data_IF_910208119372
#
_entry.id   IF_910208119372
#
_cell.length_a   1.000
_cell.length_b   1.000
_cell.length_c   1.000
_cell.angle_alpha   90.00
_cell.angle_beta   90.00
_cell.angle_gamma   90.00
#
_symmetry.space_group_name_H-M   'P 1'
#
loop_
_entity.id
_entity.type
_entity.pdbx_description
1 polymer ?
#
# COMPACT_ATOMS: atom_id res chain seq x y z
N UNK A 1 -2.22 1.86 -24.80
CA UNK A 1 -2.34 3.64 -24.15
C UNK A 1 -1.17 3.16 -23.20
N UNK A 2 0.25 2.19 -23.73
CA UNK A 2 1.18 2.58 -22.92
C UNK A 2 2.54 3.82 -23.37
N UNK A 3 2.04 4.34 -24.45
CA UNK A 3 2.89 6.02 -24.39
C UNK A 3 2.57 6.98 -23.80
N UNK A 4 0.98 7.27 -22.58
CA UNK A 4 0.72 8.55 -22.59
C UNK A 4 1.45 8.63 -21.01
N UNK A 5 1.42 9.86 -20.33
CA UNK A 5 1.75 10.58 -19.09
C UNK A 5 1.27 9.65 -17.95
N UNK A 6 1.68 9.97 -16.78
CA UNK A 6 1.00 9.45 -15.66
C UNK A 6 -0.74 9.96 -15.43
N UNK A 7 -0.74 11.81 -15.49
CA UNK A 7 -1.77 12.32 -15.70
C UNK A 7 -3.00 11.86 -16.54
N UNK A 8 -2.75 11.68 -17.56
CA UNK A 8 -3.35 11.01 -19.01
C UNK A 8 -4.09 9.82 -18.56
N UNK A 9 -2.90 8.75 -17.25
CA UNK A 9 -3.35 7.54 -17.48
C UNK A 9 -3.93 7.45 -16.44
N UNK A 10 -3.89 8.56 -15.02
CA UNK A 10 -4.93 8.45 -13.95
C UNK A 10 -6.55 8.73 -14.29
N UNK A 11 -6.58 9.49 -15.66
CA UNK A 11 -8.12 9.54 -16.32
C UNK A 11 -8.81 8.53 -16.92
N UNK A 12 -7.74 8.02 -17.83
CA UNK A 12 -8.31 7.22 -19.29
C UNK A 12 -7.76 5.78 -19.03
N UNK A 13 -6.82 5.27 -18.29
CA UNK A 13 -6.75 3.83 -18.35
C UNK A 13 -7.64 2.77 -18.08
N UNK A 14 -8.12 1.85 -18.28
CA UNK A 14 -9.24 1.27 -18.13
C UNK A 14 -10.48 1.59 -18.59
N UNK A 15 -10.45 2.70 -18.87
CA UNK A 15 -12.26 3.66 -18.92
C UNK A 15 -12.30 3.36 -20.56
N UNK A 16 -13.61 3.35 -21.16
CA UNK A 16 -14.28 3.52 -22.39
C UNK A 16 -15.46 4.04 -21.99
N UNK A 17 -15.82 4.66 -22.55
CA UNK A 17 -17.97 5.31 -23.23
C UNK A 17 -18.08 3.95 -23.09
N UNK A 18 -19.38 4.11 -21.78
CA UNK A 18 -20.25 2.67 -21.46
C UNK A 18 -20.72 2.74 -23.09
N UNK A 19 -20.75 1.32 -23.46
CA UNK A 19 -21.18 1.14 -25.00
C UNK A 19 -22.87 0.96 -25.31
N UNK A 20 -23.75 0.90 -24.18
CA UNK A 20 -25.01 1.02 -24.34
C UNK A 20 -25.48 2.57 -24.57
N UNK A 21 -24.82 3.38 -23.47
CA UNK A 21 -25.62 4.60 -23.58
C UNK A 21 -24.63 5.79 -23.51
N UNK A 22 -23.58 5.26 -24.12
CA UNK A 22 -22.56 6.19 -24.29
C UNK A 22 -22.04 7.08 -23.16
N UNK A 23 -22.31 6.39 -21.95
CA UNK A 23 -21.98 7.38 -20.52
C UNK A 23 -20.22 7.66 -20.80
N UNK A 24 -19.90 8.63 -20.15
CA UNK A 24 -18.55 8.98 -20.34
C UNK A 24 -17.99 9.10 -19.04
N UNK A 25 -18.63 9.15 -17.88
CA UNK A 25 -18.51 8.75 -16.55
C UNK A 25 -18.36 7.03 -16.57
N UNK A 26 -17.47 6.42 -15.45
CA UNK A 26 -17.45 5.11 -14.98
C UNK A 26 -19.10 4.88 -14.20
N UNK A 27 -19.93 3.69 -15.01
CA UNK A 27 -21.17 3.09 -14.22
C UNK A 27 -20.46 2.49 -13.21
N UNK A 28 -21.82 3.20 -12.19
CA UNK A 28 -21.95 2.01 -11.06
C UNK A 28 -22.42 0.74 -11.50
N UNK A 29 -22.09 -0.17 -11.34
CA UNK A 29 -22.67 -1.63 -11.45
C UNK A 29 -22.86 -2.42 -10.26
N UNK A 30 -23.90 -1.69 -9.73
CA UNK A 30 -24.79 -2.23 -8.13
C UNK A 30 -26.09 -3.30 -8.50
N UNK A 31 -25.20 -4.68 -8.41
CA UNK A 31 -25.54 -5.66 -8.89
C UNK A 31 -24.59 -6.96 -8.39
N UNK A 32 -25.25 -7.71 -7.63
CA UNK A 32 -24.59 -9.37 -7.35
C UNK A 32 -24.05 -10.28 -8.33
N UNK A 33 -25.29 -10.60 -9.62
CA UNK A 33 -24.84 -11.31 -10.71
C UNK A 33 -25.41 -10.43 -12.33
N UNK A 34 -24.44 -12.00 -13.26
CA UNK A 34 -25.10 -11.47 -14.05
C UNK A 34 -25.86 -12.54 -14.95
N UNK A 35 -26.24 -12.08 -16.22
CA UNK A 35 -26.97 -13.20 -17.06
C UNK A 35 -25.88 -13.75 -18.20
N UNK A 36 -26.08 -15.43 -18.36
CA UNK A 36 -25.10 -15.69 -19.14
C UNK A 36 -26.00 -15.80 -20.51
N UNK A 37 -25.35 -15.88 -21.66
CA UNK A 37 -25.97 -15.83 -23.28
C UNK A 37 -26.63 -17.36 -22.95
N UNK A 38 -25.67 -18.48 -22.59
CA UNK A 38 -26.39 -19.94 -22.43
C UNK A 38 -25.10 -20.79 -21.72
N UNK A 39 -25.98 -22.13 -21.29
CA UNK A 39 -25.15 -22.97 -20.89
C UNK A 39 -23.89 -23.15 -20.82
N UNK A 40 -23.39 -22.78 -22.47
CA UNK A 40 -22.02 -23.05 -22.66
C UNK A 40 -20.84 -22.16 -22.14
N UNK A 41 -21.94 -20.63 -22.31
CA UNK A 41 -20.65 -19.53 -22.25
C UNK A 41 -20.66 -19.66 -20.43
N UNK A 42 -22.04 -19.70 -19.72
CA UNK A 42 -21.60 -20.33 -18.18
C UNK A 42 -20.40 -20.87 -17.78
N UNK A 43 -20.47 -22.15 -18.65
CA UNK A 43 -19.38 -23.16 -17.78
C UNK A 43 -17.70 -22.73 -18.57
N UNK A 44 -17.69 -22.07 -19.46
CA UNK A 44 -16.54 -21.23 -20.07
C UNK A 44 -16.19 -20.37 -18.98
N UNK A 45 -17.02 -19.44 -18.43
CA UNK A 45 -16.82 -18.73 -17.61
C UNK A 45 -15.96 -19.37 -16.16
N UNK A 46 -16.96 -20.16 -16.13
CA UNK A 46 -16.49 -21.17 -14.59
C UNK A 46 -15.42 -22.25 -14.55
N UNK A 47 -14.76 -22.15 -15.80
CA UNK A 47 -13.80 -23.40 -16.30
C UNK A 47 -12.58 -22.16 -16.60
N UNK A 48 -12.43 -21.36 -16.49
CA UNK A 48 -11.40 -20.08 -16.67
C UNK A 48 -11.17 -20.15 -18.03
N UNK A 49 -11.73 -20.56 -19.38
CA UNK A 49 -11.80 -20.70 -20.53
C UNK A 49 -11.95 -19.22 -21.17
N UNK A 50 -12.41 -18.68 -20.80
CA UNK A 50 -13.06 -17.35 -20.92
C UNK A 50 -13.48 -16.17 -19.72
N UNK A 51 -13.02 -15.05 -20.31
CA UNK A 51 -13.03 -13.58 -19.19
C UNK A 51 -14.48 -13.20 -19.16
N UNK A 52 -15.42 -12.80 -18.37
CA UNK A 52 -16.47 -12.12 -17.88
C UNK A 52 -17.04 -12.04 -16.41
N UNK A 53 -17.94 -11.47 -16.76
CA UNK A 53 -18.99 -11.18 -15.02
C UNK A 53 -19.59 -12.45 -15.05
N UNK A 54 -19.25 -12.86 -13.79
CA UNK A 54 -20.33 -14.45 -13.39
C UNK A 54 -21.27 -13.37 -11.80
N UNK A 55 -20.24 -12.92 -11.09
CA UNK A 55 -20.79 -12.36 -9.50
C UNK A 55 -19.81 -11.36 -9.18
N UNK A 56 -20.24 -10.48 -8.97
CA UNK A 56 -19.66 -8.87 -7.95
C UNK A 56 -18.72 -8.78 -7.06
N UNK A 57 -18.25 -10.21 -6.50
CA UNK A 57 -17.61 -10.46 -5.19
C UNK A 57 -16.32 -10.62 -6.16
N UNK A 58 -16.34 -11.74 -7.56
CA UNK A 58 -15.11 -12.13 -7.92
C UNK A 58 -14.75 -10.57 -8.82
N UNK A 59 -15.79 -10.25 -9.77
CA UNK A 59 -15.59 -9.51 -10.78
C UNK A 59 -16.96 -8.06 -11.18
N UNK A 60 -16.40 -7.12 -11.08
CA UNK A 60 -17.66 -5.98 -11.83
C UNK A 60 -17.06 -5.16 -12.35
N UNK A 61 -17.98 -4.63 -13.61
CA UNK A 61 -17.54 -3.63 -14.48
C UNK A 61 -16.74 -2.13 -14.06
N UNK A 62 -17.22 -1.78 -12.48
CA UNK A 62 -16.75 -0.41 -12.03
C UNK A 62 -15.64 -0.63 -11.62
N UNK A 63 -15.46 -2.03 -10.84
CA UNK A 63 -14.50 -2.33 -10.08
C UNK A 63 -13.12 -3.07 -11.19
N UNK A 64 -13.31 -2.94 -12.14
CA UNK A 64 -12.64 -3.68 -13.19
C UNK A 64 -12.08 -2.35 -13.96
N UNK A 65 -12.65 -1.10 -14.48
CA UNK A 65 -11.87 0.09 -14.35
C UNK A 65 -10.94 0.52 -13.34
N UNK A 66 -11.32 0.04 -12.05
CA UNK A 66 -10.41 0.71 -10.81
C UNK A 66 -8.98 -0.03 -10.81
N UNK A 67 -9.02 -1.56 -11.17
CA UNK A 67 -7.92 -2.40 -11.04
C UNK A 67 -7.14 -1.86 -12.23
N UNK A 68 -7.53 -2.11 -13.74
CA UNK A 68 -7.03 -1.72 -14.86
C UNK A 68 -6.24 -0.60 -14.98
N UNK A 69 -6.66 0.83 -14.34
CA UNK A 69 -6.26 1.82 -13.88
C UNK A 69 -4.85 2.00 -13.08
N UNK A 70 -5.27 1.63 -11.54
CA UNK A 70 -3.75 1.24 -10.80
C UNK A 70 -3.28 0.50 -11.41
N UNK A 71 -3.24 -0.99 -11.94
CA UNK A 71 -2.04 -0.94 -12.92
C UNK A 71 -1.47 -0.70 -13.91
N UNK A 72 -1.67 0.22 -14.59
CA UNK A 72 -1.41 1.40 -15.45
C UNK A 72 -0.57 2.00 -14.72
N UNK A 73 -1.36 3.02 -13.95
CA UNK A 73 -0.31 4.11 -12.55
C UNK A 73 0.64 3.16 -12.21
N UNK A 74 0.70 1.82 -11.31
CA UNK A 74 1.82 1.34 -10.98
C UNK A 74 2.86 0.44 -12.10
N UNK A 75 2.55 0.14 -13.38
CA UNK A 75 3.25 -0.37 -14.27
C UNK A 75 3.00 -2.15 -14.21
N UNK A 76 2.19 -2.14 -13.76
CA UNK A 76 2.29 -3.37 -13.51
C UNK A 76 1.06 -4.44 -14.62
N UNK A 77 1.05 -5.18 -14.92
CA UNK A 77 -0.20 -6.69 -15.84
C UNK A 77 -1.09 -6.45 -15.60
N UNK A 78 -1.77 -6.72 -14.24
CA UNK A 78 -2.85 -6.62 -13.91
C UNK A 78 -3.27 -6.30 -12.27
N UNK A 79 -3.98 -5.85 -12.09
CA UNK A 79 -4.30 -5.77 -10.55
C UNK A 79 -6.09 -6.13 -9.73
N UNK A 80 -6.23 -6.54 -8.62
CA UNK A 80 -7.76 -7.01 -7.86
C UNK A 80 -7.11 -6.03 -6.94
N UNK A 81 -8.40 -5.61 -7.24
CA UNK A 81 -8.95 -4.32 -5.64
C UNK A 81 -10.43 -5.57 -4.70
N UNK A 82 -9.85 -5.20 -3.63
CA UNK A 82 -10.46 -5.81 -2.31
C UNK A 82 -10.57 -5.27 -1.31
N UNK A 83 -11.21 -5.22 -0.63
CA UNK A 83 -11.98 -4.52 0.50
C UNK A 83 -11.44 -3.25 1.29
N UNK A 84 -10.19 -3.74 1.89
CA UNK A 84 -8.88 -3.37 2.41
C UNK A 84 -7.41 -3.00 2.37
N UNK A 85 -6.62 -2.64 2.46
CA UNK A 85 -5.36 -2.81 2.35
C UNK A 85 -4.42 -3.91 3.52
N UNK A 86 -5.04 -4.42 4.39
CA UNK A 86 -5.38 -5.22 5.16
C UNK A 86 -5.64 -6.86 4.61
N UNK A 87 -6.68 -6.44 3.67
CA UNK A 87 -7.22 -7.82 2.65
C UNK A 87 -6.08 -7.99 1.61
N UNK A 88 -5.68 -7.21 1.04
CA UNK A 88 -4.74 -7.07 -0.20
C UNK A 88 -3.70 -7.73 0.38
N UNK A 89 -2.95 -7.19 1.35
CA UNK A 89 -1.37 -8.60 2.19
C UNK A 89 -1.93 -9.38 2.53
N UNK A 90 -3.28 -9.56 2.99
CA UNK A 90 -3.60 -11.28 3.11
C UNK A 90 -3.43 -11.89 1.83
N UNK A 91 -4.21 -11.66 1.01
CA UNK A 91 -4.70 -12.39 -0.42
C UNK A 91 -3.16 -12.18 -1.08
N UNK A 92 -2.30 -11.71 -0.86
CA UNK A 92 -1.29 -11.43 -1.84
C UNK A 92 -0.56 -12.90 -1.00
N UNK A 93 0.23 -12.99 0.67
CA UNK A 93 1.14 -13.53 0.87
C UNK A 93 0.15 -14.81 0.88
N UNK A 94 -1.05 -15.48 1.32
CA UNK A 94 -2.23 -16.60 1.38
C UNK A 94 -1.85 -17.56 -0.29
N UNK A 95 -1.73 -16.31 -1.49
CA UNK A 95 -1.68 -16.57 -2.63
C UNK A 95 -0.39 -17.65 -2.74
N UNK A 96 0.63 -17.40 -2.36
CA UNK A 96 2.25 -17.49 -2.35
C UNK A 96 2.40 -18.39 -1.16
N UNK A 97 1.89 -19.02 -0.12
CA UNK A 97 2.40 -19.39 1.05
C UNK A 97 1.33 -20.21 1.25
N UNK A 98 1.63 -21.15 2.28
CA UNK A 98 0.75 -21.99 2.87
C UNK A 98 1.27 -22.40 4.43
N UNK A 99 0.27 -23.03 5.34
CA UNK A 99 0.88 -23.58 6.39
C UNK A 99 2.01 -24.03 6.44
N UNK A 100 3.32 -24.26 6.96
CA UNK A 100 4.32 -24.57 6.58
C UNK A 100 5.76 -23.66 5.89
N UNK A 101 5.27 -22.42 5.41
CA UNK A 101 5.74 -21.86 4.86
C UNK A 101 6.56 -20.32 5.82
N UNK A 102 7.26 -19.68 4.91
CA UNK A 102 7.56 -18.83 5.64
C UNK A 102 7.53 -17.04 4.95
N UNK A 103 7.40 -15.92 5.40
CA UNK A 103 7.83 -14.93 4.72
C UNK A 103 9.31 -14.14 5.47
N UNK A 104 9.96 -13.23 4.68
CA UNK A 104 11.15 -12.55 5.38
C UNK A 104 10.56 -10.90 5.05
N UNK A 105 10.84 -10.39 6.12
CA UNK A 105 10.06 -8.90 6.11
C UNK A 105 10.94 -7.82 7.21
N UNK A 106 11.08 -6.53 7.00
CA UNK A 106 11.71 -5.82 8.10
C UNK A 106 10.51 -5.71 8.94
N UNK A 107 11.15 -5.12 10.52
CA UNK A 107 10.70 -4.38 11.38
C UNK A 107 9.94 -3.10 11.10
N UNK A 108 10.69 -2.20 10.23
CA UNK A 108 9.70 -1.10 10.44
C UNK A 108 8.87 -1.37 9.21
N UNK A 109 7.47 -1.19 9.53
CA UNK A 109 6.22 -1.60 9.10
C UNK A 109 5.29 -0.44 9.86
N UNK A 110 3.90 -0.64 9.19
CA UNK A 110 2.66 0.00 9.67
C UNK A 110 2.90 -1.03 10.87
N UNK A 111 2.02 -0.69 12.54
CA UNK A 111 1.61 -1.57 13.18
C UNK A 111 0.84 -2.28 12.64
N UNK A 112 -0.33 -1.98 12.19
CA UNK A 112 -1.37 -3.14 11.46
C UNK A 112 -0.81 -4.31 11.26
N UNK A 113 0.27 -3.90 10.19
CA UNK A 113 0.78 -5.15 9.45
C UNK A 113 1.72 -5.64 10.04
N UNK A 114 2.44 -5.12 10.94
CA UNK A 114 3.10 -6.01 12.14
C UNK A 114 2.75 -6.78 12.70
N UNK A 115 1.55 -6.42 13.51
CA UNK A 115 0.66 -7.09 14.54
C UNK A 115 0.06 -8.06 13.13
N UNK A 116 -0.46 -7.78 12.34
CA UNK A 116 -1.38 -8.90 11.31
C UNK A 116 -0.14 -10.29 11.16
N UNK A 117 1.22 -9.84 10.56
CA UNK A 117 2.20 -10.95 9.96
C UNK A 117 2.49 -11.56 11.72
N UNK A 118 3.03 -11.12 12.81
CA UNK A 118 3.14 -11.82 14.14
C UNK A 118 2.19 -12.53 14.89
N UNK A 119 0.89 -12.05 14.50
CA UNK A 119 -0.23 -13.15 15.23
C UNK A 119 -1.20 -13.55 14.18
N UNK A 120 -1.65 -13.02 13.60
CA UNK A 120 -2.75 -13.38 12.40
C UNK A 120 -2.14 -14.91 11.30
N UNK A 121 -1.07 -14.26 10.86
CA UNK A 121 -0.16 -15.46 10.01
C UNK A 121 0.13 -16.21 10.63
N UNK A 122 0.63 -16.63 11.86
CA UNK A 122 0.90 -17.68 12.56
C UNK A 122 0.21 -17.99 12.80
N UNK A 123 -1.34 -17.78 13.32
CA UNK A 123 -2.17 -18.42 13.33
C UNK A 123 -2.95 -19.69 11.91
N UNK A 124 -2.68 -19.25 10.89
CA UNK A 124 -3.02 -19.52 9.90
C UNK A 124 -1.39 -20.39 9.76
N UNK A 125 -0.52 -20.45 10.40
CA UNK A 125 0.46 -21.36 9.96
C UNK A 125 1.37 -21.13 9.31
N UNK A 126 1.50 -19.62 8.69
CA UNK A 126 2.82 -19.16 8.48
C UNK A 126 3.35 -18.28 8.89
N UNK A 127 4.54 -18.63 8.90
CA UNK A 127 5.86 -18.07 9.83
C UNK A 127 6.36 -16.48 8.90
N UNK A 128 6.38 -15.44 9.94
CA UNK A 128 6.95 -14.30 9.60
C UNK A 128 8.20 -13.89 10.00
N UNK A 129 9.59 -13.74 9.82
CA UNK A 129 10.42 -13.54 10.30
C UNK A 129 10.94 -11.76 9.95
N UNK A 130 11.20 -11.61 11.27
CA UNK A 130 11.54 -9.88 10.81
C UNK A 130 12.85 -9.44 11.42
N UNK A 131 13.31 -9.01 10.17
CA UNK A 131 15.04 -8.52 9.90
C UNK A 131 14.91 -7.18 10.81
N UNK A 132 15.79 -6.89 11.63
CA UNK A 132 15.91 -5.41 12.16
C UNK A 132 16.45 -4.39 11.23
N UNK A 133 15.43 -3.56 11.01
CA UNK A 133 15.70 -2.59 10.00
C UNK A 133 15.73 -2.81 8.13
N UNK A 134 16.93 -2.24 7.30
CA UNK A 134 17.01 -2.96 6.23
C UNK A 134 18.48 -3.12 6.15
N UNK A 135 18.72 -4.21 6.74
CA UNK A 135 19.81 -4.81 6.38
C UNK A 135 19.82 -5.99 5.12
N UNK A 136 20.61 -6.01 4.27
CA UNK A 136 20.45 -7.16 3.61
C UNK A 136 20.93 -8.52 3.97
N UNK A 137 22.11 -8.04 4.78
CA UNK A 137 22.50 -9.75 4.82
C UNK A 137 22.12 -9.78 6.21
N UNK A 138 20.86 -8.58 7.59
CA UNK A 138 19.83 -9.54 8.37
C UNK A 138 19.07 -10.26 7.37
N UNK A 139 18.49 -9.87 6.49
CA UNK A 139 17.53 -10.11 5.40
C UNK A 139 17.85 -11.89 5.15
N UNK A 140 19.25 -11.45 4.80
CA UNK A 140 19.28 -13.44 3.96
C UNK A 140 19.59 -14.10 4.78
N UNK A 141 20.24 -14.06 5.87
CA UNK A 141 20.32 -14.83 7.27
C UNK A 141 19.08 -15.70 7.75
N UNK A 142 18.02 -14.74 7.16
CA UNK A 142 16.43 -15.16 7.63
C UNK A 142 15.83 -16.07 6.61
N UNK A 143 16.73 -15.91 5.26
CA UNK A 143 15.86 -16.64 4.26
C UNK A 143 16.47 -18.23 4.27
N UNK A 144 15.38 -19.13 3.87
CA UNK A 144 14.98 -20.66 4.24
C UNK A 144 14.90 -21.18 2.56
N UNK A 145 14.73 -22.43 2.78
CA UNK A 145 14.13 -23.21 1.56
C UNK A 145 12.49 -23.35 1.56
N UNK A 146 11.86 -22.76 2.83
CA UNK A 146 10.50 -22.30 2.79
C UNK A 146 9.88 -20.93 2.76
N UNK A 147 10.71 -20.32 2.57
CA UNK A 147 10.70 -18.39 2.77
C UNK A 147 10.15 -18.56 0.87
N UNK A 148 9.12 -17.96 1.07
CA UNK A 148 8.23 -17.71 0.14
C UNK A 148 7.98 -16.26 -0.54
N UNK A 149 8.95 -15.38 0.01
CA UNK A 149 9.50 -13.84 -0.40
C UNK A 149 9.39 -12.63 0.53
N UNK A 150 10.01 -12.02 -0.02
CA UNK A 150 10.41 -10.65 1.13
C UNK A 150 9.29 -9.75 1.24
N UNK A 151 8.84 -9.25 2.05
CA UNK A 151 8.26 -8.03 2.08
C UNK A 151 8.42 -6.51 2.59
N UNK A 152 8.26 -5.30 1.90
CA UNK A 152 8.58 -4.06 2.60
C UNK A 152 7.77 -3.71 2.18
N UNK A 153 7.67 -2.17 2.92
CA UNK A 153 7.18 -0.88 2.69
C UNK A 153 7.84 -0.30 1.64
N UNK A 154 7.63 0.79 0.66
CA UNK A 154 7.90 1.70 0.16
C UNK A 154 8.79 2.81 0.94
N UNK A 155 7.88 3.58 1.97
CA UNK A 155 8.10 4.35 2.61
C UNK A 155 7.69 4.26 3.95
N UNK A 156 8.53 3.56 4.85
CA UNK A 156 8.22 3.09 6.18
C UNK A 156 7.19 4.08 7.20
N UNK A 157 6.68 3.01 8.01
CA UNK A 157 6.08 4.23 9.15
C UNK A 157 5.77 3.40 10.12
N UNK A 158 6.22 4.35 11.03
CA UNK A 158 6.52 6.00 11.60
C UNK A 158 8.04 6.37 11.01
N UNK A 159 8.89 5.43 11.00
CA UNK A 159 10.30 6.48 10.89
C UNK A 159 10.86 6.72 10.05
N UNK A 160 9.60 6.55 8.27
CA UNK A 160 9.70 6.72 7.39
C UNK A 160 11.75 6.48 6.67
N UNK A 161 12.14 5.14 6.50
CA UNK A 161 13.07 4.66 6.16
C UNK A 161 12.27 4.68 4.58
N UNK A 162 13.86 4.42 3.75
CA UNK A 162 13.97 4.03 2.16
C UNK A 162 14.61 2.84 2.40
N UNK A 163 14.02 2.24 1.86
CA UNK A 163 14.99 0.61 1.88
C UNK A 163 15.33 0.71 0.18
N UNK A 164 16.71 0.17 -0.17
CA UNK A 164 17.14 0.24 -1.33
C UNK A 164 16.80 -1.11 -2.04
N UNK A 165 15.22 -0.73 -2.69
CA UNK A 165 15.04 -1.72 -3.48
C UNK A 165 15.28 -2.50 -4.43
N UNK A 166 16.30 -1.44 -5.27
CA UNK A 166 17.18 -2.18 -6.23
C UNK A 166 17.88 -3.76 -5.69
N UNK A 167 18.70 -3.51 -4.55
CA UNK A 167 19.49 -4.24 -3.54
C UNK A 167 18.27 -5.61 -2.85
N UNK A 168 17.05 -5.52 -2.94
CA UNK A 168 16.26 -6.22 -2.31
C UNK A 168 15.61 -7.07 -3.27
N UNK A 169 15.33 -6.47 -4.48
CA UNK A 169 14.56 -7.66 -5.72
C UNK A 169 16.32 -8.40 -6.41
N UNK A 170 17.55 -7.69 -5.87
CA UNK A 170 18.31 -8.59 -6.20
C UNK A 170 18.65 -9.52 -5.07
N UNK A 171 18.62 -9.62 -3.79
CA UNK A 171 18.12 -10.43 -3.42
C UNK A 171 17.45 -11.24 -3.16
N UNK A 172 16.08 -10.89 -3.43
CA UNK A 172 14.97 -12.10 -4.01
C UNK A 172 15.50 -12.95 -4.91
N UNK A 173 15.44 -12.16 -6.18
CA UNK A 173 16.28 -12.61 -7.34
C UNK A 173 17.37 -14.18 -7.20
N UNK A 174 18.31 -13.84 -6.16
CA UNK A 174 19.58 -14.76 -5.89
C UNK A 174 18.67 -16.11 -5.39
N UNK A 175 17.45 -15.90 -4.30
CA UNK A 175 16.75 -16.90 -3.84
C UNK A 175 15.11 -17.80 -4.35
N UNK A 176 15.28 -16.99 -5.71
CA UNK A 176 14.18 -17.26 -6.61
C UNK A 176 12.63 -17.46 -5.70
N UNK A 177 13.03 -15.88 -4.85
CA UNK A 177 11.68 -15.68 -4.29
C UNK A 177 10.97 -14.15 -4.83
N UNK A 178 10.13 -13.66 -4.83
CA UNK A 178 8.96 -12.43 -5.12
C UNK A 178 9.11 -11.65 -4.27
N UNK A 179 9.73 -10.33 -4.37
CA UNK A 179 9.62 -9.14 -4.07
C UNK A 179 8.03 -8.49 -3.69
N UNK A 180 7.60 -8.51 -2.29
CA UNK A 180 6.40 -7.71 -2.23
C UNK A 180 6.62 -6.49 -1.62
N UNK A 181 5.98 -5.33 -2.34
CA UNK A 181 5.92 -4.11 -1.80
C UNK A 181 5.10 -3.31 -1.79
N UNK A 182 4.36 -2.92 -0.44
CA UNK A 182 3.76 -2.27 0.17
C UNK A 182 3.95 -0.79 -0.52
N UNK A 183 2.89 -0.47 -1.33
CA UNK A 183 2.93 1.17 -1.97
C UNK A 183 2.20 2.25 -1.73
N UNK A 184 1.72 2.19 -0.52
CA UNK A 184 0.62 2.69 0.11
C UNK A 184 0.72 3.92 -0.08
N UNK A 185 2.41 4.59 0.51
CA UNK A 185 2.97 5.71 0.64
C UNK A 185 3.71 6.38 -1.10
N UNK A 186 3.42 4.95 -1.80
CA UNK A 186 3.72 5.41 -3.40
C UNK A 186 2.67 6.24 -4.04
N UNK A 187 1.39 6.07 -3.31
CA UNK A 187 0.15 7.14 -4.02
C UNK A 187 0.42 6.58 -5.86
N UNK A 188 -0.19 5.35 -5.63
CA UNK A 188 -0.35 4.58 -6.79
C UNK A 188 0.46 5.10 -7.86
N UNK A 189 1.44 4.83 -7.68
CA UNK A 189 2.63 4.96 -8.35
C UNK A 189 3.62 6.65 -8.86
N UNK A 190 2.49 7.14 -8.06
CA UNK A 190 3.28 9.23 -8.32
C UNK A 190 4.06 9.20 -7.70
N UNK A 191 4.38 9.09 -6.42
CA UNK A 191 5.78 9.04 -6.00
C UNK A 191 6.63 8.01 -6.01
N UNK A 192 6.20 6.62 -5.89
CA UNK A 192 6.93 5.36 -6.39
C UNK A 192 6.42 4.43 -6.76
N UNK A 193 7.34 4.31 -8.03
CA UNK A 193 6.94 3.25 -8.89
C UNK A 193 7.71 1.65 -8.66
N UNK A 194 7.68 1.04 -7.60
CA UNK A 194 8.65 -0.13 -7.13
C UNK A 194 8.95 -1.05 -8.14
N UNK A 195 8.00 -1.75 -9.09
CA UNK A 195 7.81 -2.39 -10.48
C UNK A 195 8.92 -2.26 -11.32
N UNK A 196 9.28 -0.97 -11.33
CA UNK A 196 10.70 -0.16 -11.90
C UNK A 196 11.76 -0.39 -11.63
N UNK A 197 11.85 -1.03 -10.20
CA UNK A 197 13.20 -1.30 -9.26
C UNK A 197 13.00 -2.49 -8.93
N UNK A 198 12.25 -3.58 -9.53
CA UNK A 198 12.57 -5.05 -9.36
C UNK A 198 11.34 -5.71 -8.36
N UNK A 199 10.20 -5.07 -7.91
CA UNK A 199 9.17 -5.83 -7.17
C UNK A 199 8.68 -6.23 -7.76
N UNK A 200 7.63 -7.90 -7.58
CA UNK A 200 7.06 -8.21 -8.75
C UNK A 200 5.60 -8.62 -7.83
N UNK A 201 5.24 -8.12 -6.83
CA UNK A 201 4.15 -7.73 -6.43
C UNK A 201 3.99 -6.43 -5.86
N UNK A 202 2.58 -5.78 -6.04
CA UNK A 202 2.68 -4.48 -5.14
C UNK A 202 1.45 -4.07 -4.67
N UNK A 203 1.48 -3.92 -3.35
CA UNK A 203 -0.19 -3.76 -2.38
C UNK A 203 -0.06 -2.69 -2.15
N UNK A 204 -1.06 -2.27 -2.19
CA UNK A 204 -1.61 -0.93 -1.56
C UNK A 204 -2.62 -0.42 -0.72
N UNK A 205 -2.95 0.38 0.41
CA UNK A 205 -4.45 0.61 0.78
C UNK A 205 -5.26 1.80 0.33
N UNK A 206 -6.11 1.07 -0.76
CA UNK A 206 -6.91 2.10 -1.53
C UNK A 206 -7.10 2.70 -0.77
N UNK A 207 -7.80 2.98 0.36
CA UNK A 207 -8.01 3.79 1.38
C UNK A 207 -7.39 5.44 1.68
N UNK A 208 -6.07 5.26 1.34
CA UNK A 208 -5.28 6.60 1.53
C UNK A 208 -5.28 7.24 0.44
N UNK A 209 -4.07 7.61 -0.20
CA UNK A 209 -3.92 8.28 -1.37
C UNK A 209 -4.59 8.41 -2.48
N UNK A 210 -5.38 6.80 -2.69
CA UNK A 210 -6.21 6.53 -3.62
C UNK A 210 -7.42 7.31 -3.80
N UNK A 211 -8.15 6.93 -2.73
CA UNK A 211 -9.04 8.03 -1.86
C UNK A 211 -8.91 9.40 -1.77
N UNK A 212 -8.11 9.80 -0.92
CA UNK A 212 -7.60 11.28 -0.85
C UNK A 212 -8.78 11.75 0.24
N UNK A 213 -9.57 11.06 0.49
CA UNK A 213 -10.91 11.99 0.86
C UNK A 213 -11.46 11.53 2.20
N UNK A 214 -10.73 10.24 3.08
CA UNK A 214 -11.56 9.08 4.00
C UNK A 214 -12.59 8.95 4.01
N UNK A 215 -13.47 8.89 2.86
CA UNK A 215 -14.68 8.30 2.36
C UNK A 215 -14.79 7.02 2.57
N UNK A 216 -13.96 6.22 1.97
CA UNK A 216 -14.25 4.58 1.46
C UNK A 216 -12.81 3.80 1.42
N UNK A 217 -13.09 2.84 2.24
CA UNK A 217 -11.66 1.65 2.63
C UNK A 217 -12.05 0.73 1.20
N UNK A 218 -10.64 0.68 1.33
CA UNK A 218 -10.02 -0.24 0.07
C UNK A 218 -8.71 -0.73 -0.13
N UNK A 219 -8.05 -1.99 -0.55
CA UNK A 219 -7.18 -2.24 -1.13
C UNK A 219 -7.01 -2.77 -2.06
N UNK A 220 -5.52 -2.59 -2.82
CA UNK A 220 -5.58 -3.29 -4.37
C UNK A 220 -4.37 -3.84 -3.68
N UNK A 221 -4.47 -5.23 -5.03
CA UNK A 221 -3.37 -5.80 -5.00
C UNK A 221 -2.85 -5.56 -7.06
N UNK A 222 -1.18 -5.41 -7.03
CA UNK A 222 -0.72 -5.43 -8.49
C UNK A 222 0.34 -6.28 -8.96
N UNK A 223 0.06 -7.36 -10.05
CA UNK A 223 1.01 -7.92 -10.20
C UNK A 223 1.95 -7.26 -11.94
N UNK A 224 3.01 -7.51 -11.30
CA UNK A 224 4.31 -7.18 -12.24
C UNK A 224 3.74 -7.98 -13.43
N UNK A 225 3.52 -9.52 -13.65
CA UNK A 225 4.14 -10.17 -14.51
C UNK A 225 5.50 -10.56 -14.82
N UNK A 226 6.16 -10.28 -13.96
CA UNK A 226 7.53 -10.30 -13.91
C UNK A 226 8.48 -11.51 -13.40
N UNK A 227 7.69 -12.20 -12.15
CA UNK A 227 8.22 -13.49 -11.94
C UNK A 227 7.24 -14.81 -12.27
N UNK A 228 9.00 -16.04 -12.15
CA UNK A 228 8.76 -17.15 -12.36
C UNK A 228 7.58 -18.08 -11.72
N UNK A 229 7.04 -18.00 -11.49
CA UNK A 229 5.88 -19.17 -10.42
C UNK A 229 6.37 -20.54 -10.55
N UNK A 230 6.67 -20.89 -12.13
CA UNK A 230 7.06 -22.51 -12.44
C UNK A 230 8.55 -22.56 -11.86
N UNK A 231 9.22 -21.61 -10.67
CA UNK A 231 10.94 -22.27 -10.83
C UNK A 231 10.65 -23.32 -9.38
N UNK A 232 9.86 -24.50 -9.59
CA UNK A 232 9.34 -25.48 -8.35
C UNK A 232 9.39 -25.01 -6.94
N UNK A 233 9.70 -23.22 -6.63
CA UNK A 233 9.61 -23.57 -5.31
C UNK A 233 7.65 -22.89 -4.86
N UNK A 234 6.75 -22.67 -5.79
CA UNK A 234 5.65 -22.62 -5.78
C UNK A 234 4.87 -23.52 -6.06
N UNK A 235 4.38 -25.13 -5.86
CA UNK A 235 3.39 -25.64 -5.85
C UNK A 235 2.33 -25.07 -6.12
N UNK A 236 1.54 -24.31 -5.68
CA UNK A 236 0.59 -23.89 -5.57
C UNK A 236 0.13 -22.79 -6.94
N UNK A 237 0.87 -23.04 -7.66
CA UNK A 237 1.18 -22.44 -9.17
C UNK A 237 1.06 -23.75 -10.32
N UNK A 238 2.04 -24.59 -9.63
CA UNK A 238 2.39 -25.81 -10.50
C UNK A 238 1.88 -27.05 -10.57
N UNK A 239 1.17 -27.45 -9.36
CA UNK A 239 0.15 -28.47 -8.83
C UNK A 239 -1.12 -28.37 -9.41
N UNK A 240 -1.67 -29.51 -9.96
CA UNK A 240 -3.16 -29.68 -10.15
C UNK A 240 -4.20 -28.54 -8.98
N UNK A 241 -5.12 -28.11 -9.54
CA UNK A 241 -5.57 -27.12 -8.39
C UNK A 241 -7.11 -27.91 -7.80
N UNK A 242 -7.50 -28.19 -7.17
CA UNK A 242 -8.80 -29.08 -6.62
C UNK A 242 -9.72 -28.31 -6.86
N UNK A 243 -9.50 -27.10 -6.39
CA UNK A 243 -10.62 -25.97 -7.07
C UNK A 243 -11.23 -25.70 -8.11
N UNK A 244 -10.19 -26.14 -9.08
CA UNK A 244 -10.51 -25.85 -10.78
C UNK A 244 -10.42 -27.55 -11.68
N UNK A 245 -10.67 -28.38 -11.17
CA UNK A 245 -10.28 -29.81 -11.87
C UNK A 245 -9.15 -30.20 -12.51
N UNK A 246 -8.60 -29.78 -11.59
CA UNK A 246 -7.22 -29.79 -11.91
C UNK A 246 -6.14 -29.24 -13.01
N UNK A 247 -6.91 -27.73 -12.95
CA UNK A 247 -5.90 -26.22 -13.73
C UNK A 247 -4.16 -26.52 -12.82
N UNK A 248 -3.32 -26.09 -13.64
CA UNK A 248 -2.42 -25.55 -13.27
C UNK A 248 -2.21 -24.36 -13.34
N UNK A 249 -2.09 -23.60 -12.91
CA UNK A 249 -2.21 -21.85 -12.97
C UNK A 249 -1.11 -21.66 -13.94
N UNK A 250 -0.06 -21.96 -13.47
CA UNK A 250 1.32 -21.93 -14.24
C UNK A 250 1.44 -22.30 -15.17
N UNK A 251 0.49 -23.35 -15.83
CA UNK A 251 0.63 -23.76 -17.41
C UNK A 251 -0.24 -22.90 -18.32
N UNK A 252 -1.43 -22.31 -17.84
CA UNK A 252 -2.50 -21.97 -18.21
C UNK A 252 -2.09 -20.11 -18.69
N UNK A 253 -1.93 -19.67 -17.33
CA UNK A 253 -1.19 -18.73 -16.93
C UNK A 253 0.00 -18.24 -16.27
N UNK A 254 0.92 -18.81 -17.00
CA UNK A 254 2.74 -17.89 -16.97
C UNK A 254 2.87 -17.85 -18.11
N UNK A 255 4.46 -17.54 -18.20
CA UNK A 255 4.55 -16.85 -19.43
C UNK A 255 4.57 -17.25 -20.69
N UNK A 256 4.27 -18.43 -20.90
CA UNK A 256 4.24 -19.38 -22.06
C UNK A 256 2.39 -19.78 -22.70
N UNK A 257 1.40 -19.26 -21.68
CA UNK A 257 -0.15 -19.26 -21.76
C UNK A 257 -0.36 -18.60 -22.50
N UNK A 258 -1.24 -18.42 -23.06
CA UNK A 258 -2.02 -17.75 -24.31
C UNK A 258 -2.45 -16.18 -23.25
N UNK A 259 -2.29 -15.68 -22.35
CA UNK A 259 -2.15 -14.90 -21.71
C UNK A 259 -1.53 -13.82 -21.13
N UNK A 260 -0.11 -14.38 -21.46
CA UNK A 260 0.92 -13.66 -20.43
C UNK A 260 0.96 -13.78 -19.02
N UNK A 261 2.07 -13.61 -18.47
CA UNK A 261 2.35 -13.92 -17.11
C UNK A 261 1.58 -13.34 -16.22
N UNK A 262 0.00 -13.58 -15.47
CA UNK A 262 -0.91 -13.20 -14.97
C UNK A 262 -1.39 -14.12 -13.90
N UNK A 263 -0.69 -15.57 -13.78
CA UNK A 263 -1.36 -16.85 -12.67
C UNK A 263 -1.18 -15.87 -11.39
N UNK A 264 -0.23 -15.49 -11.34
CA UNK A 264 -0.22 -15.11 -9.28
C UNK A 264 -2.08 -14.08 -9.59
N UNK A 265 -1.79 -13.49 -10.12
CA UNK A 265 -3.07 -12.16 -10.27
C UNK A 265 -4.64 -12.92 -10.20
N UNK A 266 -4.65 -14.12 -11.16
CA UNK A 266 -5.57 -14.88 -11.56
C UNK A 266 -6.10 -15.84 -10.18
N UNK A 267 -5.04 -16.62 -10.09
CA UNK A 267 -5.03 -17.09 -8.48
C UNK A 267 -5.55 -16.13 -7.45
N UNK A 268 -4.54 -15.41 -7.11
CA UNK A 268 -5.71 -14.15 -6.09
C UNK A 268 -6.78 -13.60 -6.15
N UNK A 269 -7.59 -13.54 -7.30
CA UNK A 269 -8.45 -13.84 -7.92
C UNK A 269 -9.80 -14.88 -6.87
N UNK A 270 -9.52 -15.70 -8.16
CA UNK A 270 -10.33 -17.23 -8.05
C UNK A 270 -9.98 -17.82 -7.09
N UNK A 271 -9.19 -17.95 -6.34
CA UNK A 271 -9.04 -18.92 -5.04
C UNK A 271 -9.05 -17.76 -3.84
N UNK A 272 -7.98 -16.89 -3.66
CA UNK A 272 -7.99 -16.01 -2.88
C UNK A 272 -9.35 -15.29 -2.48
N UNK A 273 -9.79 -14.19 -3.86
CA UNK A 273 -10.74 -13.22 -3.55
C UNK A 273 -11.69 -14.05 -3.28
N UNK A 274 -12.43 -15.37 -4.50
CA UNK A 274 -13.36 -15.94 -4.44
C UNK A 274 -14.02 -16.28 -2.75
N UNK A 275 -12.72 -17.24 -2.22
CA UNK A 275 -13.22 -18.14 -1.57
C UNK A 275 -12.96 -17.33 0.28
N UNK A 276 -12.23 -16.85 0.19
CA UNK A 276 -12.21 -15.73 1.33
C UNK A 276 -12.85 -14.74 1.66
N UNK A 277 -13.74 -14.12 0.43
CA UNK A 277 -14.58 -12.93 0.44
C UNK A 277 -14.53 -11.94 0.39
N UNK A 278 -12.79 -11.28 0.86
CA UNK A 278 -12.79 -9.75 0.96
C UNK A 278 -13.21 -8.61 -0.24
N UNK A 279 -14.08 -8.69 -1.12
CA UNK A 279 -14.72 -7.91 -2.15
C UNK A 279 -15.06 -6.53 -1.54
N UNK A 280 -14.36 -5.73 -2.69
CA UNK A 280 -15.11 -4.32 -2.44
C UNK A 280 -16.24 -4.35 -3.38
N UNK A 281 -16.70 -3.19 -2.40
CA UNK A 281 -18.17 -2.48 -3.37
C UNK A 281 -18.04 -1.91 -4.36
N UNK A 282 -19.17 -1.79 -5.49
CA UNK A 282 -18.77 -0.81 -6.47
C UNK A 282 -18.71 0.15 -6.58
N UNK A 283 -19.48 0.91 -5.31
CA UNK A 283 -19.56 1.91 -4.86
C UNK A 283 -18.37 2.41 -4.38
N UNK A 284 -17.56 1.71 -3.42
CA UNK A 284 -16.67 2.03 -2.81
C UNK A 284 -15.33 2.39 -4.35
N UNK A 285 -15.38 1.55 -4.97
CA UNK A 285 -14.36 1.07 -6.44
C UNK A 285 -14.60 2.47 -7.20
N UNK A 286 -16.01 2.80 -7.12
CA UNK A 286 -16.48 4.48 -8.12
C UNK A 286 -15.59 5.49 -7.26
N UNK A 287 -15.82 5.62 -5.67
CA UNK A 287 -15.23 6.84 -5.21
C UNK A 287 -14.07 6.37 -5.09
N UNK A 288 -13.03 5.62 -4.91
CA UNK A 288 -11.77 5.38 -5.37
C UNK A 288 -11.31 5.63 -6.60
N UNK A 289 -12.42 5.62 -7.73
CA UNK A 289 -11.66 6.47 -8.85
C UNK A 289 -12.26 7.93 -9.03
N UNK A 290 -13.05 8.38 -8.52
CA UNK A 290 -13.38 9.91 -8.48
C UNK A 290 -11.62 10.29 -8.10
N UNK A 291 -11.33 9.67 -6.64
CA UNK A 291 -9.81 9.77 -5.84
C UNK A 291 -8.88 9.96 -7.15
N UNK A 292 -8.91 9.05 -7.62
CA UNK A 292 -7.61 8.87 -8.97
C UNK A 292 -7.82 9.70 -9.72
N UNK A 293 -8.66 10.52 -10.20
CA UNK A 293 -8.68 11.18 -10.89
C UNK A 293 -8.18 13.11 -10.88
N UNK A 294 -7.89 13.23 -9.51
CA UNK A 294 -7.10 14.44 -9.16
C UNK A 294 -5.92 13.73 -8.58
N UNK A 295 -5.58 12.95 -8.27
CA UNK A 295 -4.68 12.03 -7.36
C UNK A 295 -3.29 12.94 -7.30
N UNK A 296 -2.78 13.13 -9.04
CA UNK A 296 -1.11 13.58 -9.15
C UNK A 296 -1.47 15.35 -8.48
N UNK A 297 -2.33 15.82 -8.32
CA UNK A 297 -2.84 17.58 -7.95
C UNK A 297 -2.58 17.36 -6.55
N UNK A 298 -3.55 16.53 -6.16
CA UNK A 298 -3.46 16.46 -4.91
C UNK A 298 -2.20 16.01 -4.06
N UNK A 299 -1.70 14.74 -4.67
CA UNK A 299 -0.54 14.21 -3.61
C UNK A 299 1.17 15.50 -4.14
N UNK A 300 1.31 15.77 -5.04
CA UNK A 300 2.00 17.06 -5.40
C UNK A 300 2.06 17.98 -4.16
N UNK A 301 0.29 18.28 -3.96
CA UNK A 301 0.54 19.64 -2.98
C UNK A 301 0.54 19.30 -1.74
N UNK A 302 0.28 17.87 -1.19
CA UNK A 302 0.52 17.29 0.09
C UNK A 302 2.27 17.48 0.19
N UNK A 303 3.02 16.83 -1.03
CA UNK A 303 4.45 17.13 -0.35
C UNK A 303 4.85 17.84 -0.37
N UNK A 304 4.64 19.35 -1.39
CA UNK A 304 4.76 20.53 -1.23
C UNK A 304 4.76 21.26 0.42
N UNK A 305 3.66 20.85 0.89
CA UNK A 305 3.29 21.45 2.36
C UNK A 305 3.95 20.32 3.32
N UNK A 306 4.04 19.17 3.07
CA UNK A 306 5.18 18.46 3.88
C UNK A 306 6.47 18.82 4.11
N UNK A 307 7.33 19.24 2.74
CA UNK A 307 8.24 19.73 2.47
C UNK A 307 8.52 20.92 3.62
N UNK A 308 7.80 21.58 3.40
CA UNK A 308 7.60 23.46 3.79
C UNK A 308 7.06 22.94 5.45
N UNK A 309 6.60 22.35 5.71
CA UNK A 309 6.29 22.13 7.08
C UNK A 309 7.41 21.60 8.57
N UNK A 310 8.43 20.20 7.39
CA UNK A 310 9.24 19.93 7.75
C UNK A 310 10.41 20.45 8.20
N UNK A 311 10.93 21.90 7.00
CA UNK A 311 11.72 22.30 7.29
C UNK A 311 11.65 23.92 8.74
N UNK A 312 10.08 24.30 8.32
CA UNK A 312 9.72 24.79 9.72
C UNK A 312 9.76 24.26 10.73
N UNK A 313 9.60 22.92 10.99
CA UNK A 313 9.61 22.33 12.36
C UNK A 313 11.25 21.96 12.53
N UNK A 314 11.90 21.64 11.34
CA UNK A 314 13.48 21.79 11.89
C UNK A 314 14.15 22.67 12.75
N UNK A 315 13.64 23.80 12.17
CA UNK A 315 13.91 25.19 12.85
C UNK A 315 13.63 25.48 13.90
N UNK A 316 12.32 25.21 14.76
CA UNK A 316 11.91 25.38 15.61
C UNK A 316 12.20 25.10 17.01
N UNK A 317 12.66 25.67 18.13
CA UNK A 317 13.26 25.61 19.53
C UNK A 317 12.84 24.27 20.16
N UNK A 318 11.28 23.97 20.20
CA UNK A 318 10.70 23.14 20.78
C UNK A 318 11.27 21.65 20.26
N UNK A 319 11.63 21.76 18.63
CA UNK A 319 11.55 20.59 18.41
C UNK A 319 13.19 19.64 18.71
N UNK A 320 13.49 18.65 18.97
CA UNK A 320 14.11 17.84 19.08
C UNK A 320 14.71 17.57 17.44
N UNK A 321 14.47 16.39 16.69
CA UNK A 321 14.51 16.05 15.44
C UNK A 321 12.77 16.23 14.56
N UNK A 322 13.29 15.69 13.50
CA UNK A 322 12.01 15.64 12.29
C UNK A 322 12.61 14.38 11.49
N UNK A 323 11.99 13.57 11.32
CA UNK A 323 11.70 11.94 10.18
C UNK A 323 11.16 12.51 8.72
N UNK A 324 11.46 13.19 7.54
CA UNK A 324 11.04 13.63 6.50
C UNK A 324 12.27 13.17 5.66
N UNK A 325 12.06 11.94 4.34
CA UNK A 325 13.18 11.96 3.42
C UNK A 325 13.70 13.26 2.38
N UNK A 326 12.80 14.35 2.70
CA UNK A 326 13.12 15.06 1.82
C UNK A 326 14.26 16.10 2.44
N UNK A 327 14.37 16.20 3.71
CA UNK A 327 15.17 16.88 4.27
C UNK A 327 16.32 15.84 4.27
N UNK A 328 17.49 17.54 3.87
CA UNK A 328 18.91 17.14 3.62
C UNK A 328 19.63 16.18 4.83
N UNK A 329 19.48 16.16 6.02
CA UNK A 329 19.52 15.85 7.17
C UNK A 329 19.34 14.56 7.73
N UNK A 330 18.03 13.88 6.65
CA UNK A 330 17.41 12.64 6.54
C UNK A 330 18.70 11.87 6.30
N UNK A 331 18.74 10.41 7.11
CA UNK A 331 20.10 9.13 6.43
C UNK A 331 19.11 8.88 5.31
N UNK A 332 18.06 8.77 4.68
CA UNK A 332 17.25 8.45 3.74
C UNK A 332 17.50 9.07 2.52
N UNK A 333 18.48 10.43 2.67
CA UNK A 333 17.69 11.17 1.78
C UNK A 333 18.31 10.90 -0.06
N UNK A 334 19.03 10.37 0.32
CA UNK A 334 19.90 10.51 -1.31
C UNK A 334 18.99 8.50 -1.83
N UNK A 335 18.56 8.03 -0.55
CA UNK A 335 17.38 6.74 -1.04
C UNK A 335 16.37 7.27 -1.48
N UNK A 336 15.77 8.43 -1.15
CA UNK A 336 14.67 8.73 -1.58
C UNK A 336 14.84 9.67 -2.94
N UNK A 337 16.17 10.23 -3.11
CA UNK A 337 16.50 11.19 -4.75
C UNK A 337 16.29 9.87 -5.77
N UNK A 338 17.00 8.70 -5.37
CA UNK A 338 17.20 7.50 -6.02
C UNK A 338 15.42 6.72 -6.25
N UNK A 339 14.73 6.71 -5.46
CA UNK A 339 13.78 5.82 -5.65
C UNK A 339 12.16 6.95 -5.67
N UNK A 340 12.06 7.65 -5.23
CA UNK A 340 11.29 9.10 -5.01
C UNK A 340 10.97 10.20 -6.38
N UNK A 341 10.31 9.84 -7.02
CA UNK A 341 9.46 11.01 -7.91
C UNK A 341 8.60 12.16 -7.61
N UNK A 342 8.34 13.04 -8.04
CA UNK A 342 7.21 14.15 -7.90
C UNK A 342 7.34 14.41 -6.11
N UNK A 343 8.37 14.30 -5.30
CA UNK A 343 8.50 14.47 -4.31
C UNK A 343 8.85 13.47 -2.93
N UNK A 344 8.54 13.68 -1.98
CA UNK A 344 9.07 12.76 -0.58
C UNK A 344 8.11 12.26 0.58
N UNK A 345 6.93 12.70 -0.36
CA UNK A 345 5.45 12.24 0.10
C UNK A 345 4.91 12.86 1.30
N UNK A 346 3.99 12.63 1.67
CA UNK A 346 2.58 13.79 2.17
C UNK A 346 2.74 13.59 3.98
N UNK A 347 3.68 12.90 4.55
CA UNK A 347 3.67 12.01 5.85
C UNK A 347 4.99 12.74 6.34
N UNK A 348 5.03 13.13 7.86
CA UNK A 348 6.38 13.21 8.30
C UNK A 348 6.23 12.84 9.99
N UNK A 349 7.18 12.55 10.75
CA UNK A 349 7.03 12.76 12.32
C UNK A 349 8.08 13.70 12.36
N UNK A 350 7.81 14.35 14.04
CA UNK A 350 8.45 14.97 14.73
C UNK A 350 8.49 14.87 16.16
N UNK A 351 9.45 15.29 16.87
CA UNK A 351 9.80 14.61 18.04
C UNK A 351 9.90 15.96 19.07
N UNK A 352 9.02 16.38 20.11
CA UNK A 352 9.19 17.49 20.79
C UNK A 352 10.43 17.21 22.13
N UNK A 353 10.91 18.37 22.72
CA UNK A 353 12.09 18.08 23.67
C UNK A 353 11.70 18.02 25.10
N UNK A 354 10.00 18.58 24.94
CA UNK A 354 9.97 18.54 26.76
C UNK A 354 9.09 16.75 26.49
N UNK A 355 9.16 15.60 25.33
CA UNK A 355 8.75 14.53 25.61
C UNK A 355 6.96 14.42 25.33
N UNK A 356 6.74 13.28 25.86
CA UNK A 356 4.80 12.77 25.96
C UNK A 356 4.19 14.23 26.25
N UNK A 357 4.43 14.86 27.29
CA UNK A 357 4.22 15.75 28.14
C UNK A 357 3.82 17.28 26.82
N UNK A 358 4.81 17.47 26.06
CA UNK A 358 4.51 18.42 25.13
C UNK A 358 3.73 18.23 24.01
N UNK A 359 4.21 16.56 23.34
CA UNK A 359 3.23 16.20 22.43
C UNK A 359 1.80 16.13 23.11
N UNK A 360 1.21 15.96 24.25
CA UNK A 360 0.03 16.03 24.36
C UNK A 360 -0.46 17.24 24.26
N UNK A 361 0.47 17.79 25.27
CA UNK A 361 -0.29 19.47 25.01
C UNK A 361 -0.48 20.45 23.68
N UNK A 362 0.66 19.94 22.97
CA UNK A 362 0.53 20.71 21.25
C UNK A 362 -0.78 19.37 20.48
N UNK A 363 -1.14 18.39 20.48
CA UNK A 363 -2.37 17.78 20.21
C UNK A 363 -3.19 18.18 20.54
N UNK A 364 -3.31 17.99 21.98
CA UNK A 364 -4.79 18.34 22.05
C UNK A 364 -5.47 20.40 22.13
N UNK A 365 -4.40 20.98 21.64
CA UNK A 365 -4.60 22.36 21.41
C UNK A 365 -4.23 22.68 20.04
N UNK A 366 -4.36 21.89 19.09
CA UNK A 366 -5.04 22.18 17.65
C UNK A 366 -5.93 22.13 17.18
N UNK A 367 -5.88 23.21 16.81
CA UNK A 367 -7.91 23.87 15.80
C UNK A 367 -8.17 23.76 14.38
N UNK A 368 -7.52 23.57 13.96
CA UNK A 368 -7.34 23.01 11.90
C UNK A 368 -6.68 21.58 12.34
N UNK A 369 -5.62 21.13 12.87
CA UNK A 369 -5.08 19.72 12.63
C UNK A 369 -6.01 18.96 13.53
N UNK A 370 -6.59 17.89 12.56
CA UNK A 370 -7.67 16.74 13.11
C UNK A 370 -6.85 15.89 13.89
N UNK A 371 -6.98 15.61 14.96
CA UNK A 371 -6.33 13.94 15.77
C UNK A 371 -6.98 13.34 15.81
N UNK A 372 -6.72 12.32 14.84
CA UNK A 372 -7.26 10.68 13.79
C UNK A 372 -6.21 10.19 13.52
N UNK A 373 -6.63 8.63 13.57
CA UNK A 373 -5.67 7.50 12.85
C UNK A 373 -5.94 7.22 11.38
N UNK A 374 -5.17 8.43 10.45
CA UNK A 374 -5.45 7.93 9.17
C UNK A 374 -4.41 8.91 8.85
N UNK A 375 -3.96 8.64 7.48
CA UNK A 375 -3.08 9.27 6.39
C UNK A 375 -3.62 9.59 4.87
N UNK A 376 -3.42 10.57 4.14
CA UNK A 376 -3.42 10.81 2.87
C UNK A 376 -4.88 11.82 2.69
N UNK A 377 -5.63 11.88 3.89
CA UNK A 377 -6.39 12.38 3.59
C UNK A 377 -6.55 13.97 3.30
N UNK A 378 -7.22 14.79 2.59
CA UNK A 378 -7.36 16.11 1.88
C UNK A 378 -7.10 16.80 3.38
N UNK A 379 -7.11 16.77 4.35
CA UNK A 379 -7.14 17.19 5.55
C UNK A 379 -5.81 16.98 6.49
N UNK A 380 -5.51 18.12 6.98
CA UNK A 380 -4.13 17.86 7.61
C UNK A 380 -4.59 17.13 8.95
N UNK A 381 -3.91 16.10 9.14
CA UNK A 381 -4.03 14.96 10.75
C UNK A 381 -2.78 14.66 11.33
N UNK A 382 -3.16 14.43 12.55
CA UNK A 382 -2.25 14.33 13.88
C UNK A 382 -2.37 13.07 14.53
N UNK A 383 -1.58 12.46 15.09
CA UNK A 383 -1.36 11.44 15.76
C UNK A 383 -0.24 10.96 16.80
N UNK A 384 -0.21 10.22 17.95
CA UNK A 384 1.12 10.03 18.94
C UNK A 384 1.13 8.39 19.14
N UNK A 385 1.67 8.16 17.89
CA UNK A 385 1.66 6.66 17.30
C UNK A 385 2.10 5.62 19.07
N UNK A 386 2.65 6.14 19.82
CA UNK A 386 3.28 5.14 21.21
C UNK A 386 2.02 5.03 21.72
N UNK A 387 1.39 5.62 21.65
CA UNK A 387 -0.10 5.81 22.73
C UNK A 387 -1.37 5.14 21.82
N UNK A 388 -1.28 4.89 20.44
CA UNK A 388 -2.25 4.74 19.34
C UNK A 388 -1.73 3.43 18.35
N UNK A 389 -1.48 3.84 17.15
CA UNK A 389 -1.28 3.08 16.40
C UNK A 389 -0.18 1.71 16.66
N UNK A 390 0.55 1.99 17.44
CA UNK A 390 2.08 0.85 18.17
C UNK A 390 2.09 0.57 19.56
N UNK A 391 0.70 1.33 19.88
CA UNK A 391 0.05 0.77 21.49
C UNK A 391 0.09 -0.46 22.03
N UNK A 392 -0.49 -1.27 20.94
CA UNK A 392 0.00 -3.17 21.20
C UNK A 392 1.37 -3.37 21.24
N UNK A 393 2.36 -2.92 20.75
CA UNK A 393 3.43 -2.93 20.80
C UNK A 393 4.35 -2.79 22.10
N UNK A 394 4.94 -4.14 22.96
CA UNK A 394 5.94 -3.30 23.85
C UNK A 394 7.15 -2.49 23.77
N UNK A 395 7.51 -2.26 24.66
CA UNK A 395 8.32 -0.72 24.34
C UNK A 395 9.58 -0.89 23.39
N UNK A 396 10.10 -2.13 23.58
CA UNK A 396 10.95 -2.55 22.91
C UNK A 396 11.31 -2.90 21.72
N UNK A 397 9.87 -3.38 21.24
CA UNK A 397 9.20 -3.20 19.84
C UNK A 397 8.79 -2.02 19.29
N UNK A 398 8.34 -1.12 20.17
CA UNK A 398 8.12 0.69 19.77
C UNK A 398 9.25 0.90 19.10
N UNK A 399 10.22 0.80 20.38
CA UNK A 399 11.88 1.07 20.34
C UNK A 399 12.15 0.89 18.84
N UNK A 400 12.21 -0.72 18.25
CA UNK A 400 13.08 -1.50 17.06
C UNK A 400 11.60 -0.86 15.93
N UNK A 401 10.64 -0.30 16.31
CA UNK A 401 9.96 0.12 14.95
C UNK A 401 10.22 1.75 14.80
N UNK A 402 11.09 1.99 15.41
CA UNK A 402 11.44 3.92 15.49
C UNK A 402 10.51 4.93 16.19
N UNK A 403 9.47 4.15 17.12
CA UNK A 403 8.37 4.68 18.05
C UNK A 403 9.34 5.47 19.10
N UNK A 404 9.02 6.80 19.30
CA UNK A 404 9.80 6.78 20.79
C UNK A 404 8.43 7.87 21.66
N UNK A 405 8.68 7.71 23.08
CA UNK A 405 7.77 8.98 23.69
C UNK A 405 8.01 10.06 22.88
N UNK A 406 7.03 10.88 22.78
CA UNK A 406 7.13 12.12 22.26
C UNK A 406 7.13 12.34 21.04
N UNK A 407 7.12 11.11 19.97
CA UNK A 407 6.77 11.65 18.42
C UNK A 407 5.49 11.60 18.49
N UNK A 408 5.46 12.50 17.26
CA UNK A 408 3.87 13.24 16.56
C UNK A 408 4.26 12.85 15.05
N UNK A 409 3.44 11.87 14.27
CA UNK A 409 3.03 11.72 12.86
C UNK A 409 1.92 12.61 12.49
N UNK A 410 2.51 13.61 11.91
CA UNK A 410 1.33 14.40 10.54
C UNK A 410 1.43 13.78 9.12
N UNK A 411 -0.10 13.65 8.86
CA UNK A 411 -0.32 13.35 7.78
C UNK A 411 -0.40 14.52 6.80
N UNK A 412 -0.26 15.72 6.28
CA UNK A 412 0.09 16.78 5.97
C UNK A 412 -0.93 17.10 4.89
N UNK A 413 -1.68 17.78 4.96
CA UNK A 413 -3.15 18.38 4.26
C UNK A 413 -2.59 19.18 2.80
N UNK A 414 -3.89 19.58 1.81
CA UNK A 414 -3.74 19.94 1.23
C UNK A 414 -4.14 21.69 1.48
N UNK A 415 -4.46 21.84 2.56
CA UNK A 415 -4.69 23.30 3.03
C UNK A 415 -3.89 24.15 2.78
N UNK A 416 -3.71 25.77 2.79
CA UNK A 416 -3.30 27.06 2.60
C UNK A 416 -1.48 26.23 3.66
N UNK A 417 -0.43 25.95 3.22
CA UNK A 417 0.78 25.75 4.47
C UNK A 417 0.64 26.87 5.85
N UNK A 418 0.59 27.96 5.18
CA UNK A 418 0.67 29.13 6.43
C UNK A 418 -0.31 28.41 7.61
N UNK A 419 -1.49 28.65 7.27
CA UNK A 419 -2.38 28.14 8.11
C UNK A 419 -2.01 27.01 9.43
N UNK A 420 -1.43 25.69 8.57
CA UNK A 420 -1.53 24.97 8.90
C UNK A 420 -0.01 25.27 9.82
N UNK A 421 1.06 26.08 9.56
CA UNK A 421 2.10 26.10 10.63
C UNK A 421 1.62 26.86 11.71
N UNK A 422 0.70 27.99 11.64
CA UNK A 422 0.11 29.09 12.45
C UNK A 422 -0.78 27.93 13.55
N UNK A 423 -1.59 27.08 13.04
CA UNK A 423 -2.17 25.74 14.32
C UNK A 423 -1.09 25.33 14.87
N UNK A 424 0.28 25.28 14.20
CA UNK A 424 1.42 24.28 15.44
C UNK A 424 1.96 25.64 16.04
N UNK A 425 1.93 26.74 15.40
CA UNK A 425 2.73 27.62 16.32
C UNK A 425 2.16 28.03 17.38
N UNK A 426 0.49 28.26 17.43
CA UNK A 426 -0.67 28.56 18.69
C UNK A 426 -0.45 27.74 19.51
N UNK A 427 -0.42 26.12 18.79
CA UNK A 427 -0.31 25.37 20.18
C UNK A 427 1.04 25.04 21.16
N UNK A 428 1.70 25.36 19.98
CA UNK A 428 3.58 25.26 20.38
C UNK A 428 3.84 26.96 21.74
N UNK A 429 3.07 27.78 21.04
CA UNK A 429 3.32 28.76 22.40
C UNK A 429 2.55 28.45 23.57
N UNK A 430 1.87 27.68 24.00
CA UNK A 430 1.04 27.29 24.92
C UNK A 430 2.23 26.39 25.93
N UNK A 431 2.90 25.55 25.51
CA UNK A 431 4.25 24.59 26.17
C UNK A 431 5.06 25.44 26.24
N UNK A 432 5.44 26.74 25.91
CA UNK A 432 6.81 27.82 26.37
C UNK A 432 6.14 28.45 27.09
N UNK A 433 4.33 28.48 27.73
CA UNK A 433 4.42 29.39 28.50
C UNK A 433 4.59 29.26 30.55
N UNK A 434 5.19 29.91 30.96
CA UNK A 434 5.54 29.07 32.37
C UNK A 434 4.09 29.09 33.19
N UNK A 435 3.86 27.71 33.64
CA UNK A 435 2.89 27.49 34.07
C UNK A 435 2.83 28.11 35.54
N UNK A 436 1.58 29.20 35.18
CA UNK A 436 1.13 30.13 36.09
C UNK A 436 0.84 29.28 37.87
N UNK A 437 2.05 29.28 38.75
CA UNK A 437 1.98 28.62 40.09
C UNK A 437 1.15 29.46 40.99
#
# INVERSE_FOLDING_TARGET
MSNYQYETLQLHAGQQADPVTGSRAVPIYQTTSYVFHDSAHAADLFGLKAFGNIYTRIMNPTTDVLEKRIAALEGGVAALAVASGQAAQTLAITTIAQAGDNIVSTSYLYGGTYNQFKVAFKRLGIDVRFAEGDDIDAFEALIDAKTKGIYLETIGNPGFNIPDLKKFAALAQRHDIPLIVDNTFGAAGYIAQPIKYGANIVIASATKWIGGHGTSIGGVIVDAGNFNWGNGKFPLFTEPSEGYHGLKFWDTFGSEGPFGNIAFIIRARVEGLRDLGPAISPFNAFLLLQGLETLSLRVQRHCDNALALAEWLEQHPLVEYVNYPGLAASPYHNLANQYLTNGYGGVLAFKLKGGKQYANTVVDNLKLVSHLANVGDAKTLIIHPASTTHEQLSVDEQRAAGVEPGLLRVSVGIEHIKDIINDFEQAFALVEAPVAV
#
